data_IF_454684791361
#
_entry.id   IF_454684791361
#
_cell.length_a   1.000
_cell.length_b   1.000
_cell.length_c   1.000
_cell.angle_alpha   90.00
_cell.angle_beta   90.00
_cell.angle_gamma   90.00
#
_symmetry.space_group_name_H-M   'P 1'
#
loop_
_entity.id
_entity.type
_entity.pdbx_description
1 polymer ?
#
# COMPACT_ATOMS: atom_id res chain seq x y z
N UNK A 1 -16.50 7.70 -26.71
CA UNK A 1 -15.48 7.86 -26.75
C UNK A 1 -14.85 7.80 -25.73
N UNK A 2 -13.76 6.58 -25.40
CA UNK A 2 -13.19 5.78 -24.15
C UNK A 2 -12.41 6.99 -23.44
N UNK A 3 -13.00 7.58 -22.28
CA UNK A 3 -12.04 8.40 -21.52
C UNK A 3 -10.77 7.61 -20.92
N UNK A 4 -9.75 7.66 -21.78
CA UNK A 4 -8.92 7.33 -20.83
C UNK A 4 -8.68 7.38 -19.29
N UNK A 5 -8.76 6.12 -18.60
CA UNK A 5 -8.57 6.01 -17.44
C UNK A 5 -6.97 6.89 -17.35
N UNK A 6 -7.26 7.51 -16.19
CA UNK A 6 -6.47 8.73 -15.66
C UNK A 6 -6.46 8.23 -14.28
N UNK A 7 -5.27 7.62 -14.13
CA UNK A 7 -4.65 7.18 -12.79
C UNK A 7 -4.94 8.21 -11.24
N UNK A 8 -5.07 8.24 -10.10
CA UNK A 8 -5.12 9.35 -10.12
C UNK A 8 -3.64 10.21 -8.99
N UNK A 9 -3.39 11.41 -9.47
CA UNK A 9 -1.75 11.86 -9.40
C UNK A 9 -1.82 11.94 -8.36
N UNK A 10 -0.79 10.96 -7.94
CA UNK A 10 -0.06 11.18 -6.54
C UNK A 10 0.23 12.78 -6.13
N UNK A 11 1.18 13.83 -6.37
CA UNK A 11 0.86 14.91 -6.77
C UNK A 11 -0.17 15.42 -5.63
N UNK A 12 -1.44 15.05 -6.08
CA UNK A 12 -2.87 15.74 -5.73
C UNK A 12 -3.00 15.50 -4.20
N UNK A 13 -2.57 14.57 -3.52
CA UNK A 13 -2.53 13.81 -2.43
C UNK A 13 -1.85 13.53 -1.11
N UNK A 14 -2.04 13.10 0.05
CA UNK A 14 -1.24 12.88 1.12
C UNK A 14 -0.10 11.65 1.00
N UNK A 15 0.12 11.37 -0.35
CA UNK A 15 1.03 9.74 -1.05
C UNK A 15 1.46 9.99 -2.36
N UNK A 16 2.48 9.72 -2.23
CA UNK A 16 3.56 9.11 -3.72
C UNK A 16 3.39 8.01 -3.97
N UNK A 17 3.81 8.09 -5.36
CA UNK A 17 4.38 6.53 -5.46
C UNK A 17 5.69 6.47 -6.27
N UNK A 18 6.36 5.38 -6.08
CA UNK A 18 7.80 4.69 -6.83
C UNK A 18 7.75 3.36 -7.27
N UNK A 19 8.43 3.47 -8.24
CA UNK A 19 8.68 1.68 -9.07
C UNK A 19 9.93 1.91 -8.40
N UNK A 20 10.63 0.54 -7.88
CA UNK A 20 12.13 -0.32 -7.87
C UNK A 20 11.87 -1.19 -8.44
N UNK A 21 12.68 -1.46 -9.54
CA UNK A 21 12.54 -2.75 -9.79
C UNK A 21 10.64 -3.36 -10.58
N UNK A 22 10.40 -4.53 -9.96
CA UNK A 22 9.07 -4.96 -10.18
C UNK A 22 8.41 -5.10 -8.73
N UNK A 23 8.52 -3.67 -8.32
CA UNK A 23 8.27 -3.60 -6.74
C UNK A 23 7.70 -2.42 -6.68
N UNK A 24 6.13 -2.35 -6.33
CA UNK A 24 5.61 -0.84 -6.30
C UNK A 24 5.73 -0.41 -5.06
N UNK A 25 5.80 0.83 -5.22
CA UNK A 25 6.11 1.74 -3.65
C UNK A 25 5.00 2.46 -3.50
N UNK A 26 4.15 2.44 -2.22
CA UNK A 26 3.29 3.88 -2.13
C UNK A 26 3.28 4.41 -0.56
N UNK A 27 4.34 5.97 -0.57
CA UNK A 27 4.63 6.43 0.84
C UNK A 27 3.69 7.60 0.91
N UNK A 28 2.62 7.07 2.48
CA UNK A 28 1.93 7.26 2.57
C UNK A 28 2.29 8.14 3.51
N UNK A 29 3.03 9.62 3.54
CA UNK A 29 3.92 10.55 4.71
C UNK A 29 2.56 11.56 4.89
N UNK A 30 2.29 11.63 5.95
CA UNK A 30 1.74 12.28 6.52
C UNK A 30 0.17 12.24 6.65
N UNK A 31 -0.21 10.73 5.95
CA UNK A 31 -1.46 10.54 6.35
C UNK A 31 -2.13 10.39 7.69
N UNK A 32 -3.27 11.13 7.72
CA UNK A 32 -3.76 11.56 9.37
C UNK A 32 -5.54 10.35 9.62
N UNK A 33 -5.37 9.05 8.40
CA UNK A 33 -6.08 8.47 8.43
C UNK A 33 -7.42 8.74 8.55
N UNK A 34 -8.23 9.76 7.43
CA UNK A 34 -9.53 9.66 7.61
C UNK A 34 -10.06 9.15 6.76
N UNK A 35 -11.07 8.09 6.64
CA UNK A 35 -11.64 7.55 5.31
C UNK A 35 -12.28 8.30 4.58
N UNK A 36 -12.05 8.92 3.93
CA UNK A 36 -12.41 9.66 2.62
C UNK A 36 -11.50 9.71 0.97
N UNK A 37 -12.00 10.52 0.29
CA UNK A 37 -11.70 10.41 -1.57
C UNK A 37 -9.58 10.23 -1.51
N UNK A 38 -9.53 10.43 -0.32
CA UNK A 38 -7.36 10.17 -0.65
C UNK A 38 -7.17 8.74 -0.85
N UNK A 39 -8.07 8.17 0.47
CA UNK A 39 -8.16 6.58 0.32
C UNK A 39 -8.38 5.23 -0.65
N UNK A 40 -9.75 6.14 -0.89
CA UNK A 40 -10.26 5.34 -1.95
C UNK A 40 -9.72 5.62 -3.41
N UNK A 41 -8.92 6.67 -3.70
CA UNK A 41 -8.00 7.53 -4.77
C UNK A 41 -6.72 6.23 -4.78
N UNK A 42 -5.90 5.90 -3.02
CA UNK A 42 -5.08 5.04 -3.11
C UNK A 42 -5.07 3.87 -3.73
N UNK A 43 -6.38 3.52 -3.21
CA UNK A 43 -7.07 2.20 -3.25
C UNK A 43 -6.95 1.74 -4.82
N UNK A 44 -7.91 2.49 -5.98
CA UNK A 44 -7.86 2.46 -7.13
C UNK A 44 -6.59 2.88 -7.09
N UNK A 45 -5.70 3.34 -7.47
CA UNK A 45 -4.53 3.47 -7.78
C UNK A 45 -3.85 1.93 -7.61
N UNK A 46 -3.55 1.65 -6.64
CA UNK A 46 -3.05 0.14 -5.99
C UNK A 46 -3.47 -0.88 -6.94
N UNK A 47 -4.94 -1.02 -6.86
CA UNK A 47 -5.80 -2.03 -8.08
C UNK A 47 -4.95 -2.25 -9.42
N UNK A 48 -4.99 -0.93 -10.14
CA UNK A 48 -4.89 -0.56 -11.30
C UNK A 48 -3.05 -0.85 -11.47
N UNK A 49 -2.23 -0.51 -10.45
CA UNK A 49 -0.43 -0.60 -10.83
C UNK A 49 -0.64 -1.26 -10.46
N UNK A 50 -0.75 -1.92 -9.12
CA UNK A 50 -0.22 -3.77 -8.71
C UNK A 50 -1.06 -4.94 -9.49
N UNK A 51 -2.06 -5.12 -10.17
CA UNK A 51 -2.31 -6.31 -10.89
C UNK A 51 -1.34 -5.59 -12.39
N UNK A 52 -0.69 -5.31 -12.66
CA UNK A 52 0.47 -5.03 -13.71
C UNK A 52 1.39 -5.81 -14.15
N UNK A 53 1.77 -6.42 -15.23
CA UNK A 53 2.51 -7.67 -14.74
C UNK A 53 3.93 -7.31 -14.86
N UNK A 54 4.22 -5.97 -14.47
CA UNK A 54 5.76 -5.19 -14.04
C UNK A 54 5.66 -5.27 -12.91
N UNK A 55 4.86 -5.69 -11.80
CA UNK A 55 4.49 -5.63 -10.42
C UNK A 55 4.48 -6.87 -9.46
N UNK A 56 5.54 -7.28 -8.84
CA UNK A 56 5.53 -9.05 -8.24
C UNK A 56 5.13 -8.42 -6.95
N UNK A 57 5.47 -7.19 -6.32
CA UNK A 57 4.78 -7.12 -4.73
C UNK A 57 5.11 -5.74 -4.97
N UNK A 58 4.38 -5.36 -3.23
CA UNK A 58 3.86 -4.18 -3.04
C UNK A 58 4.26 -3.86 -1.94
N UNK A 59 4.79 -2.48 -1.88
CA UNK A 59 5.23 -1.78 -0.29
C UNK A 59 3.75 -0.69 0.26
N UNK A 60 3.61 -0.57 1.21
CA UNK A 60 3.39 0.62 1.39
C UNK A 60 3.75 1.24 3.27
N UNK A 61 4.52 2.10 2.64
CA UNK A 61 5.58 3.00 3.87
C UNK A 61 4.29 4.17 4.41
N UNK A 62 4.58 4.01 5.77
CA UNK A 62 3.84 5.38 6.33
C UNK A 62 5.19 6.19 7.07
N UNK A 63 4.80 7.83 7.16
CA UNK A 63 6.02 8.55 7.72
C UNK A 63 5.60 8.67 9.16
N UNK A 64 6.76 9.10 10.09
CA UNK A 64 6.30 9.44 11.41
C UNK A 64 5.23 9.88 11.73
N UNK A 65 4.54 10.80 11.01
CA UNK A 65 3.46 11.69 11.46
C UNK A 65 2.07 11.18 11.01
N UNK A 66 2.93 9.70 10.71
CA UNK A 66 1.47 8.58 9.79
C UNK A 66 0.50 8.20 11.36
N UNK A 67 -0.92 8.97 11.23
CA UNK A 67 -1.26 8.46 12.91
C UNK A 67 -3.00 8.23 11.80
N UNK A 68 -3.21 6.98 11.92
CA UNK A 68 -3.67 5.88 11.70
C UNK A 68 -4.91 5.62 13.11
N UNK A 69 -6.08 6.08 13.40
CA UNK A 69 -7.23 5.46 14.40
C UNK A 69 -7.42 3.86 14.20
N UNK A 70 -7.81 3.51 15.31
CA UNK A 70 -8.80 1.88 14.88
C UNK A 70 -9.41 1.60 13.95
N UNK A 71 -10.37 2.04 13.97
CA UNK A 71 -11.45 2.16 12.75
C UNK A 71 -10.78 2.13 11.01
N UNK A 72 -9.88 3.69 11.08
CA UNK A 72 -9.12 3.24 9.57
C UNK A 72 -8.13 2.10 9.43
N UNK A 73 -7.37 2.14 10.97
CA UNK A 73 -6.47 0.30 10.05
C UNK A 73 -8.15 -0.45 10.33
N UNK A 74 -8.61 -0.83 10.86
CA UNK A 74 -9.76 -1.55 10.06
C UNK A 74 -10.26 -1.98 9.15
N UNK A 75 -11.10 -0.37 8.33
CA UNK A 75 -11.23 -0.44 7.16
C UNK A 75 -9.81 -0.88 5.87
N UNK A 76 -8.85 -0.27 6.21
CA UNK A 76 -7.75 -0.52 5.42
C UNK A 76 -7.41 -2.12 5.80
N UNK A 77 -7.61 -2.52 6.45
CA UNK A 77 -7.11 -4.20 6.72
C UNK A 77 -8.36 -5.25 6.05
N UNK A 78 -9.10 -4.70 5.93
CA UNK A 78 -10.26 -4.95 5.08
C UNK A 78 -10.12 -4.98 3.25
N UNK A 79 -9.95 -3.86 2.85
CA UNK A 79 -9.61 -3.14 1.93
C UNK A 79 -8.49 -3.57 1.30
N UNK A 80 -7.37 -3.82 2.10
CA UNK A 80 -6.54 -4.00 1.50
C UNK A 80 -5.76 -5.22 1.20
N UNK A 81 -6.74 -6.55 2.26
CA UNK A 81 -6.64 -7.43 1.93
C UNK A 81 -7.13 -7.84 0.59
N UNK A 82 -8.82 -7.29 0.30
CA UNK A 82 -9.14 -7.19 -1.00
C UNK A 82 -8.60 -6.97 -1.99
N UNK A 83 -7.46 -6.29 -1.99
CA UNK A 83 -7.03 -5.24 -3.29
C UNK A 83 -5.19 -5.85 -3.44
N UNK A 84 -4.97 -6.81 -2.21
CA UNK A 84 -3.84 -7.96 -2.63
C UNK A 84 -4.44 -8.81 -3.17
N UNK A 85 -5.78 -9.73 -2.62
CA UNK A 85 -5.78 -10.57 -3.34
C UNK A 85 -6.72 -10.22 -5.35
N UNK A 86 -7.01 -9.09 -5.15
CA UNK A 86 -7.05 -8.80 -6.54
C UNK A 86 -6.11 -8.48 -7.55
N UNK A 87 -5.09 -7.78 -7.28
CA UNK A 87 -3.54 -7.58 -7.99
C UNK A 87 -3.02 -8.87 -7.89
N UNK A 88 -3.26 -10.29 -7.55
CA UNK A 88 -2.46 -11.31 -7.81
C UNK A 88 -0.72 -10.84 -7.19
N UNK A 89 -0.81 -10.00 -6.31
CA UNK A 89 1.10 -9.74 -6.56
C UNK A 89 1.64 -10.84 -5.02
N UNK A 90 2.56 -11.64 -4.92
CA UNK A 90 3.21 -12.39 -4.22
C UNK A 90 3.74 -11.84 -3.08
N UNK A 91 3.80 -10.43 -3.40
CA UNK A 91 4.30 -10.01 -2.00
C UNK A 91 3.81 -8.90 -1.43
N UNK A 92 3.49 -8.28 -0.24
CA UNK A 92 2.55 -7.53 0.57
C UNK A 92 3.85 -7.04 1.62
N UNK A 93 4.31 -5.85 1.57
CA UNK A 93 4.83 -5.59 2.91
C UNK A 93 4.42 -3.48 2.97
N UNK A 94 4.36 -3.96 4.34
CA UNK A 94 4.06 -2.54 5.51
C UNK A 94 5.57 -2.06 6.08
N UNK A 95 5.88 -0.69 5.64
CA UNK A 95 6.93 -0.22 6.48
C UNK A 95 6.73 1.03 7.13
N UNK A 96 6.76 0.81 8.55
CA UNK A 96 6.98 1.95 9.22
C UNK A 96 8.15 2.24 10.65
N UNK A 97 9.04 3.28 11.09
CA UNK A 97 10.02 3.68 12.22
C UNK A 97 8.75 2.64 13.42
N UNK A 98 7.64 3.14 13.89
CA UNK A 98 6.94 2.98 14.88
C UNK A 98 5.86 1.32 14.86
N UNK A 99 4.99 1.32 15.47
CA UNK A 99 4.03 0.19 15.56
C UNK A 99 2.97 0.09 14.26
N UNK A 100 3.06 1.30 13.23
CA UNK A 100 1.75 1.39 12.52
C UNK A 100 1.89 0.44 11.58
N UNK A 101 3.37 -0.14 10.76
CA UNK A 101 2.88 -1.23 9.74
C UNK A 101 2.89 -2.30 10.22
N UNK A 102 2.85 -2.97 11.54
CA UNK A 102 2.87 -4.27 12.47
C UNK A 102 1.26 -4.23 12.52
N UNK A 103 0.37 -3.22 13.28
CA UNK A 103 -0.64 -3.29 13.32
C UNK A 103 -1.70 -3.19 12.38
N UNK A 104 -0.89 -2.56 11.25
CA UNK A 104 -2.25 -2.47 9.78
C UNK A 104 -2.00 -4.16 8.73
N UNK A 105 -0.54 -4.37 8.70
CA UNK A 105 -0.23 -6.26 9.07
C UNK A 105 -0.86 -7.37 9.93
N UNK A 106 -1.38 -6.87 10.66
CA UNK A 106 -2.11 -7.67 11.75
C UNK A 106 -3.26 -7.91 11.18
N UNK A 107 -4.03 -6.85 10.46
CA UNK A 107 -5.26 -6.80 10.25
C UNK A 107 -5.52 -7.44 8.59
N UNK A 108 -4.29 -7.38 7.50
CA UNK A 108 -4.29 -7.85 6.37
C UNK A 108 -3.92 -9.20 6.06
N UNK A 109 -4.84 -9.91 5.66
CA UNK A 109 -4.55 -11.34 5.83
C UNK A 109 -5.11 -11.98 4.00
N UNK A 110 -3.98 -12.28 3.18
CA UNK A 110 -4.11 -12.78 1.88
C UNK A 110 -3.69 -14.19 1.58
N UNK A 111 -4.58 -15.21 1.08
CA UNK A 111 -4.10 -16.19 1.00
C UNK A 111 -3.05 -16.63 0.13
N UNK A 112 -3.21 -15.71 -0.98
CA UNK A 112 -2.33 -15.91 -2.10
C UNK A 112 -0.94 -14.84 -1.91
N UNK A 113 -1.11 -14.15 -1.15
CA UNK A 113 0.21 -13.56 -0.68
C UNK A 113 1.16 -13.50 0.57
N UNK A 114 2.56 -13.73 0.17
CA UNK A 114 2.96 -13.16 1.56
C UNK A 114 3.30 -12.10 2.20
N UNK A 115 2.02 -11.69 3.21
CA UNK A 115 2.47 -10.19 3.79
C UNK A 115 3.28 -9.66 4.96
N UNK A 116 4.42 -9.13 5.17
CA UNK A 116 4.71 -8.51 6.18
C UNK A 116 4.66 -7.00 6.55
N UNK A 117 5.52 -6.88 8.02
CA UNK A 117 5.92 -5.53 8.21
C UNK A 117 7.43 -5.66 8.99
N UNK A 118 8.09 -4.25 8.51
CA UNK A 118 9.44 -3.68 8.05
C UNK A 118 9.29 -2.62 9.12
N UNK A 119 10.36 -2.01 9.97
CA UNK A 119 10.96 -1.02 10.25
C UNK A 119 11.58 -0.06 9.23
N UNK A 120 11.85 -0.32 8.64
CA UNK A 120 12.85 0.37 7.27
C UNK A 120 12.56 -0.17 6.09
N UNK A 121 12.60 0.79 5.08
CA UNK A 121 12.70 1.18 3.72
C UNK A 121 13.75 -0.34 2.82
N UNK A 122 14.56 -0.19 3.13
CA UNK A 122 15.90 -0.67 2.77
C UNK A 122 15.61 -2.03 2.49
N UNK A 123 15.41 -2.86 4.05
CA UNK A 123 14.96 -4.00 4.21
C UNK A 123 13.85 -5.25 3.77
N UNK A 124 12.72 -4.06 3.68
CA UNK A 124 11.40 -4.31 2.99
C UNK A 124 11.76 -4.37 1.73
N UNK A 125 12.44 -3.51 0.88
CA UNK A 125 12.68 -3.90 -0.26
C UNK A 125 13.74 -4.71 -0.46
N UNK A 126 14.46 -5.19 -0.12
CA UNK A 126 15.37 -6.28 -0.26
C UNK A 126 14.81 -7.75 -0.11
N UNK A 127 13.51 -7.86 0.32
CA UNK A 127 12.66 -8.85 0.59
C UNK A 127 11.79 -8.95 -0.50
N UNK A 128 10.74 -7.82 -0.52
CA UNK A 128 10.36 -8.04 -1.85
C UNK A 128 11.14 -7.92 -3.07
N UNK A 129 12.26 -7.72 -3.03
CA UNK A 129 13.10 -8.30 -4.24
C UNK A 129 13.38 -9.72 -4.43
N UNK A 130 13.04 -9.89 -3.27
CA UNK A 130 13.70 -11.99 -2.99
C UNK A 130 13.44 -12.54 -3.87
#
# INVERSE_FOLDING_TARGET
MTTASSLPDPNEYEWDFETRGRVGIWFMKGWQGFADEDLDAASDHYRERGKRADIDATLAVFGDETNLPKETQEYMGEEWSANGAYTGVDKIGFVSEGTTALAVKSRVDVDDASVESFSDLETALEWAQA
#
